data_IF_589693839194
#
_entry.id   IF_589693839194
#
_cell.length_a   1.000
_cell.length_b   1.000
_cell.length_c   1.000
_cell.angle_alpha   90.00
_cell.angle_beta   90.00
_cell.angle_gamma   90.00
#
_symmetry.space_group_name_H-M   'P 1'
#
loop_
_entity.id
_entity.type
_entity.pdbx_description
1 polymer ?
#
# COMPACT_ATOMS: atom_id res chain seq x y z
N UNK A 1 0.11 7.57 6.02
CA UNK A 1 -0.16 9.01 7.08
C UNK A 1 -1.56 9.22 7.50
N UNK A 2 -2.00 8.59 8.62
CA UNK A 2 -2.93 8.16 9.10
C UNK A 2 -3.30 9.64 9.95
N UNK A 3 -3.89 10.42 9.26
CA UNK A 3 -4.57 11.75 9.95
C UNK A 3 -6.18 11.49 10.60
N UNK A 4 -5.71 11.53 12.01
CA UNK A 4 -6.91 11.47 12.88
C UNK A 4 -7.95 12.92 13.13
N UNK A 5 -8.91 13.09 12.56
CA UNK A 5 -9.70 13.79 12.18
C UNK A 5 -10.20 14.04 13.98
N UNK A 6 -10.10 15.06 14.57
CA UNK A 6 -10.86 15.00 15.68
C UNK A 6 -11.83 16.08 15.21
N UNK A 7 -13.12 15.73 15.17
CA UNK A 7 -14.38 16.55 15.40
C UNK A 7 -14.69 17.62 16.22
N UNK A 8 -14.76 18.71 16.39
CA UNK A 8 -15.45 19.22 17.32
C UNK A 8 -16.79 19.52 17.21
N UNK A 9 -17.98 19.03 17.76
CA UNK A 9 -19.13 19.18 18.06
C UNK A 9 -19.45 21.10 18.30
N UNK A 10 -20.05 21.57 17.77
CA UNK A 10 -20.48 23.05 18.02
C UNK A 10 -21.87 22.71 19.12
N UNK A 11 -22.05 23.99 19.88
CA UNK A 11 -22.61 23.77 20.82
C UNK A 11 -24.15 24.32 20.29
N UNK A 12 -24.85 23.86 20.56
CA UNK A 12 -26.28 24.14 20.40
C UNK A 12 -26.63 24.53 21.62
N UNK A 13 -26.89 25.84 21.51
CA UNK A 13 -27.48 26.48 23.33
C UNK A 13 -28.96 25.54 23.08
N UNK A 14 -29.32 25.05 24.23
CA UNK A 14 -30.55 24.72 25.10
C UNK A 14 -30.76 25.16 26.12
N UNK A 15 -31.57 25.78 26.43
CA UNK A 15 -31.93 25.90 27.86
C UNK A 15 -32.85 25.31 28.52
N UNK A 16 -32.32 24.59 29.77
CA UNK A 16 -33.87 23.79 30.48
C UNK A 16 -32.33 22.94 31.26
N UNK A 17 -32.96 23.23 32.39
CA UNK A 17 -32.75 22.02 34.07
C UNK A 17 -31.10 21.51 34.07
N UNK A 18 -30.94 22.01 35.31
CA UNK A 18 -29.56 21.41 36.21
C UNK A 18 -29.06 19.96 36.04
N UNK A 19 -28.79 19.43 35.34
CA UNK A 19 -28.17 18.07 35.24
C UNK A 19 -27.16 17.72 36.20
N UNK A 20 -27.50 17.59 37.62
CA UNK A 20 -26.09 17.14 38.24
C UNK A 20 -24.87 16.59 37.08
N UNK A 21 -23.65 17.18 37.42
CA UNK A 21 -22.39 17.16 37.25
C UNK A 21 -21.72 15.20 37.61
N UNK A 22 -22.50 14.23 37.27
CA UNK A 22 -21.39 13.20 38.14
C UNK A 22 -20.14 13.54 37.59
N UNK A 23 -19.20 14.30 38.19
CA UNK A 23 -17.60 14.04 38.42
C UNK A 23 -17.35 13.34 38.99
N UNK A 24 -17.02 12.18 37.62
CA UNK A 24 -16.44 10.96 37.85
C UNK A 24 -14.91 11.12 38.32
N UNK A 25 -14.37 11.35 39.65
CA UNK A 25 -13.11 11.52 40.21
C UNK A 25 -12.36 10.19 39.80
N UNK A 26 -11.58 10.17 38.88
CA UNK A 26 -10.89 9.05 38.41
C UNK A 26 -9.87 8.49 39.45
N UNK A 27 -9.49 7.32 40.62
CA UNK A 27 -8.49 7.88 40.96
C UNK A 27 -7.54 7.79 40.77
N UNK A 28 -6.63 9.57 41.22
CA UNK A 28 -4.73 9.53 40.37
C UNK A 28 -4.42 8.19 41.88
N UNK A 29 -3.94 7.58 40.70
CA UNK A 29 -3.10 6.35 40.94
C UNK A 29 -1.50 7.18 41.59
N UNK A 30 -0.88 7.34 42.81
CA UNK A 30 -0.23 8.19 43.02
C UNK A 30 1.30 7.62 42.56
N UNK A 31 2.08 8.70 41.82
CA UNK A 31 3.08 8.19 41.16
C UNK A 31 3.85 6.91 42.01
N UNK A 32 4.50 6.36 41.94
CA UNK A 32 5.31 5.58 42.33
C UNK A 32 7.40 5.84 42.68
N UNK A 33 7.65 6.03 43.58
CA UNK A 33 9.03 6.14 43.69
C UNK A 33 9.68 5.85 42.59
N UNK A 34 9.86 7.51 42.11
CA UNK A 34 11.12 7.32 40.70
C UNK A 34 9.94 7.39 39.32
N UNK A 35 8.87 7.56 39.70
CA UNK A 35 7.99 7.49 38.31
C UNK A 35 8.15 9.51 38.27
N UNK A 36 8.22 9.36 36.92
CA UNK A 36 8.66 10.73 36.40
C UNK A 36 7.22 11.18 35.68
N UNK A 37 6.44 12.47 36.16
CA UNK A 37 5.17 12.86 35.21
C UNK A 37 5.45 13.44 34.19
N UNK A 38 4.65 12.95 33.02
CA UNK A 38 4.42 13.74 32.04
C UNK A 38 4.35 15.41 31.99
N UNK A 39 5.32 16.12 31.50
CA UNK A 39 5.20 17.71 31.09
C UNK A 39 4.15 17.90 29.56
N UNK A 40 3.93 19.12 29.41
CA UNK A 40 3.39 19.44 27.92
C UNK A 40 4.50 19.52 27.07
N UNK A 41 5.75 19.47 27.62
CA UNK A 41 6.60 19.40 26.63
C UNK A 41 7.23 18.55 26.36
N UNK A 42 7.18 17.15 27.37
CA UNK A 42 7.22 15.78 26.73
C UNK A 42 6.15 15.75 26.27
N UNK A 43 5.14 15.87 25.67
CA UNK A 43 3.67 15.56 25.37
C UNK A 43 3.79 16.02 23.85
N UNK A 44 5.08 17.02 23.68
CA UNK A 44 4.75 17.82 22.47
C UNK A 44 4.77 17.28 21.47
N UNK A 45 4.19 16.51 20.10
CA UNK A 45 4.48 15.59 18.88
C UNK A 45 5.85 16.05 18.33
N UNK A 46 6.64 15.61 17.91
CA UNK A 46 7.50 15.67 17.71
C UNK A 46 8.88 16.43 18.06
N UNK A 47 8.45 17.02 19.24
CA UNK A 47 9.33 17.44 19.93
C UNK A 47 10.79 16.37 20.70
N UNK A 48 11.75 17.37 21.20
CA UNK A 48 12.74 17.26 21.52
C UNK A 48 12.64 15.83 22.20
N UNK A 49 11.70 15.92 23.59
CA UNK A 49 11.51 15.20 24.64
C UNK A 49 10.84 13.89 24.40
N UNK A 50 9.15 14.33 23.46
CA UNK A 50 8.76 13.38 22.87
C UNK A 50 9.50 12.20 22.37
N UNK A 51 10.48 12.89 21.60
CA UNK A 51 11.47 11.24 20.58
C UNK A 51 12.31 10.51 21.57
N UNK A 52 12.35 10.89 23.31
CA UNK A 52 12.84 10.14 23.97
C UNK A 52 12.14 9.32 24.86
N UNK A 53 10.87 9.50 24.55
CA UNK A 53 9.30 8.41 25.72
C UNK A 53 9.19 7.55 25.00
N UNK A 54 8.81 7.58 23.30
CA UNK A 54 8.15 6.78 22.66
C UNK A 54 9.99 5.70 22.11
N UNK A 55 8.37 4.32 22.00
CA UNK A 55 9.86 3.32 21.71
C UNK A 55 10.12 3.31 20.70
N UNK A 56 11.49 3.27 20.26
CA UNK A 56 12.10 2.97 18.94
C UNK A 56 11.60 1.74 18.51
N UNK A 57 10.78 2.68 17.36
CA UNK A 57 10.26 1.16 16.15
C UNK A 57 11.10 0.78 15.75
N UNK A 58 11.29 -0.64 15.49
CA UNK A 58 12.15 -1.54 15.23
C UNK A 58 11.61 -1.84 13.68
N UNK A 59 11.66 -1.42 12.62
CA UNK A 59 11.45 -2.24 11.12
C UNK A 59 12.05 -3.46 11.20
N UNK A 60 11.75 -4.42 10.84
CA UNK A 60 11.92 -5.67 10.39
C UNK A 60 11.08 -6.35 9.35
N UNK A 61 12.01 -7.12 8.88
CA UNK A 61 11.98 -7.30 7.20
C UNK A 61 11.88 -9.30 7.24
N UNK A 62 11.36 -9.95 6.25
CA UNK A 62 11.53 -11.18 6.20
C UNK A 62 12.85 -11.26 5.04
N UNK A 63 13.60 -11.90 5.14
CA UNK A 63 14.39 -12.30 4.06
C UNK A 63 14.21 -13.57 3.70
N UNK A 64 13.46 -14.40 3.42
CA UNK A 64 13.02 -16.24 3.50
C UNK A 64 13.20 -16.51 4.52
N UNK A 65 13.58 -17.14 5.49
CA UNK A 65 13.92 -17.59 6.80
C UNK A 65 14.21 -16.33 7.83
N UNK A 66 15.06 -15.74 7.16
CA UNK A 66 16.19 -14.68 8.06
C UNK A 66 14.97 -13.33 8.47
N UNK A 67 15.15 -12.79 9.58
CA UNK A 67 15.28 -11.71 10.14
C UNK A 67 16.01 -10.80 10.16
N UNK A 68 15.35 -9.46 9.18
CA UNK A 68 16.18 -8.52 8.91
C UNK A 68 15.87 -7.18 9.99
N UNK A 69 16.83 -6.74 10.31
CA UNK A 69 16.21 -5.23 11.15
C UNK A 69 16.67 -4.04 10.52
N UNK A 70 15.96 -3.36 9.97
CA UNK A 70 16.34 -2.45 8.92
C UNK A 70 16.47 -1.13 9.75
N UNK A 71 17.13 0.04 9.42
CA UNK A 71 17.73 1.20 9.93
C UNK A 71 17.88 2.38 9.22
N UNK A 72 18.21 3.46 9.68
CA UNK A 72 18.00 4.46 8.51
C UNK A 72 19.64 4.55 8.26
N UNK A 73 20.68 3.77 8.94
CA UNK A 73 21.72 3.74 8.45
C UNK A 73 22.51 2.10 8.18
N UNK A 74 21.74 1.70 8.39
CA UNK A 74 22.31 -0.07 8.51
C UNK A 74 20.97 -0.97 8.20
N UNK A 75 21.34 -2.31 7.54
CA UNK A 75 20.77 -3.20 7.85
C UNK A 75 21.24 -4.24 8.61
N UNK A 76 20.25 -5.10 9.41
CA UNK A 76 21.19 -6.42 10.88
C UNK A 76 20.68 -7.43 10.66
N UNK A 77 21.26 -8.69 10.13
CA UNK A 77 20.69 -10.07 10.33
C UNK A 77 20.06 -10.11 12.06
N UNK A 78 19.31 -10.39 12.64
CA UNK A 78 18.87 -10.64 13.44
C UNK A 78 18.67 -12.30 14.38
N UNK A 79 19.54 -12.87 14.63
CA UNK A 79 19.36 -13.86 15.53
C UNK A 79 17.80 -14.40 16.00
N UNK A 80 17.16 -15.23 15.00
CA UNK A 80 15.93 -15.34 15.90
C UNK A 80 15.34 -16.24 17.59
N UNK A 81 17.04 -16.49 17.76
CA UNK A 81 16.42 -16.99 19.24
C UNK A 81 17.23 -16.22 20.44
N UNK A 82 18.40 -15.68 20.13
CA UNK A 82 18.88 -14.73 20.63
C UNK A 82 18.47 -13.16 20.50
N UNK A 83 17.99 -13.38 19.59
CA UNK A 83 17.77 -11.55 19.18
C UNK A 83 19.24 -11.10 19.02
N UNK A 84 20.24 -11.43 19.04
CA UNK A 84 21.71 -10.95 18.71
C UNK A 84 21.23 -10.26 17.50
N UNK A 85 22.11 -8.96 16.74
CA UNK A 85 22.36 -8.52 15.73
C UNK A 85 23.49 -8.61 15.39
N UNK A 86 23.80 -8.80 13.82
CA UNK A 86 25.12 -9.01 13.20
C UNK A 86 24.57 -7.92 12.01
N UNK A 87 25.63 -6.87 11.43
CA UNK A 87 25.45 -6.08 10.65
C UNK A 87 25.30 -6.63 8.99
N UNK A 88 24.90 -6.22 8.24
CA UNK A 88 24.90 -7.01 7.38
C UNK A 88 25.40 -6.05 5.72
N UNK A 89 25.11 -4.74 6.30
CA UNK A 89 25.80 -3.79 5.48
C UNK A 89 25.30 -1.85 5.94
N UNK A 90 25.60 -1.12 5.86
CA UNK A 90 25.94 0.37 5.83
C UNK A 90 24.72 1.16 4.38
N UNK A 91 24.69 2.44 5.22
CA UNK A 91 24.00 3.32 4.06
C UNK A 91 25.58 2.94 3.33
N UNK A 92 26.39 3.62 3.54
CA UNK A 92 27.68 4.21 3.22
C UNK A 92 28.04 3.12 2.09
N UNK A 93 28.09 1.87 2.45
CA UNK A 93 28.66 0.91 1.78
C UNK A 93 27.80 0.92 0.62
N UNK A 94 26.08 0.88 0.74
CA UNK A 94 25.40 1.08 -0.41
C UNK A 94 25.47 2.10 -0.98
N UNK A 95 26.31 3.39 -0.68
CA UNK A 95 26.26 4.64 -1.58
C UNK A 95 27.66 4.34 -2.23
N UNK A 96 28.57 3.42 -1.73
CA UNK A 96 29.77 3.19 -2.38
C UNK A 96 29.70 2.48 -3.52
N UNK A 97 28.67 1.17 -3.44
CA UNK A 97 28.36 0.27 -4.19
C UNK A 97 27.61 0.56 -5.54
N UNK A 98 26.76 1.47 -5.24
CA UNK A 98 25.53 1.96 -6.45
C UNK A 98 26.58 2.93 -7.20
N UNK A 99 27.81 3.51 -6.43
CA UNK A 99 29.13 4.18 -7.46
C UNK A 99 28.94 5.16 -8.40
N UNK A 100 28.63 5.87 -9.45
CA UNK A 100 29.16 7.65 -8.71
C UNK A 100 28.36 8.85 -9.59
N UNK A 101 27.26 8.57 -9.45
CA UNK A 101 26.96 9.62 -9.66
C UNK A 101 27.07 10.80 -8.71
N UNK A 102 27.71 11.64 -8.37
CA UNK A 102 28.14 12.88 -7.24
C UNK A 102 26.73 12.89 -6.49
N UNK A 103 25.30 13.36 -7.37
CA UNK A 103 24.46 13.48 -6.76
C UNK A 103 23.23 12.60 -6.32
N UNK A 104 23.36 11.48 -6.55
CA UNK A 104 22.24 10.44 -5.98
C UNK A 104 22.75 9.38 -5.02
N UNK A 105 22.24 9.62 -3.62
CA UNK A 105 22.25 8.83 -2.19
C UNK A 105 21.15 9.05 -1.95
N UNK A 106 21.59 7.41 -1.48
CA UNK A 106 20.37 6.48 -0.75
C UNK A 106 20.68 6.89 0.58
N UNK A 107 19.08 7.57 1.40
CA UNK A 107 19.11 8.49 2.31
C UNK A 107 18.95 7.44 3.72
N UNK A 108 18.13 6.61 3.38
CA UNK A 108 17.76 5.60 4.88
C UNK A 108 17.56 4.28 4.08
N UNK A 109 17.72 3.30 5.11
CA UNK A 109 17.81 2.09 4.36
C UNK A 109 16.21 1.11 4.82
N UNK A 110 15.62 1.90 5.91
CA UNK A 110 14.34 1.51 6.55
C UNK A 110 13.42 0.95 5.36
N UNK A 111 13.39 1.24 4.53
CA UNK A 111 12.51 0.69 3.09
C UNK A 111 13.22 -0.49 2.34
N UNK A 112 14.89 -1.23 2.69
CA UNK A 112 15.39 -1.88 1.95
C UNK A 112 14.34 -3.23 1.42
N UNK A 113 14.48 -3.82 0.68
CA UNK A 113 13.52 -4.85 0.34
C UNK A 113 14.62 -5.85 -0.10
N UNK A 114 14.35 -7.08 0.35
CA UNK A 114 14.82 -8.41 0.19
C UNK A 114 13.90 -9.27 -0.66
N UNK A 115 14.24 -9.36 -1.61
CA UNK A 115 12.71 -9.93 -2.65
C UNK A 115 12.81 -11.01 -3.25
N UNK A 116 14.26 -12.01 -2.88
CA UNK A 116 14.52 -13.27 -3.01
C UNK A 116 15.35 -13.94 -1.67
N UNK A 117 14.10 -14.64 -1.19
CA UNK A 117 15.18 -15.68 -0.22
C UNK A 117 16.70 -16.18 -0.41
N UNK A 118 17.19 -16.70 0.35
CA UNK A 118 18.98 -17.20 0.29
C UNK A 118 19.23 -16.42 -1.26
N UNK A 119 18.84 -15.14 -1.53
CA UNK A 119 20.27 -14.55 -2.62
C UNK A 119 20.43 -13.38 -1.73
N UNK A 120 21.55 -12.79 -2.15
CA UNK A 120 22.22 -11.60 -1.78
C UNK A 120 22.06 -10.21 -2.38
N UNK A 121 20.22 -10.17 -2.89
CA UNK A 121 20.00 -9.21 -2.82
C UNK A 121 18.98 -8.56 -2.24
N UNK A 122 19.70 -6.78 -2.16
CA UNK A 122 18.80 -5.77 -1.67
C UNK A 122 18.65 -5.00 -2.62
N UNK A 123 17.33 -4.50 -2.48
CA UNK A 123 16.53 -3.49 -3.49
C UNK A 123 16.28 -1.79 -2.24
N UNK A 124 17.48 -0.89 -3.07
CA UNK A 124 17.34 0.27 -2.16
C UNK A 124 16.76 1.70 -3.07
N UNK A 125 15.81 2.01 -2.50
CA UNK A 125 15.40 3.88 -3.98
C UNK A 125 15.73 5.09 -2.78
N UNK A 126 16.31 5.97 -3.77
CA UNK A 126 16.52 7.44 -3.24
C UNK A 126 15.60 8.66 -3.77
N UNK A 127 14.08 7.92 -4.19
CA UNK A 127 12.98 8.68 -4.51
C UNK A 127 12.86 8.63 -5.89
N UNK A 128 13.59 8.84 -6.74
CA UNK A 128 13.67 8.68 -8.32
C UNK A 128 14.06 7.52 -9.08
N UNK A 129 15.34 6.85 -8.17
CA UNK A 129 15.64 5.61 -9.33
C UNK A 129 15.56 4.31 -7.56
N UNK A 130 15.49 3.49 -8.00
CA UNK A 130 15.60 2.33 -7.45
C UNK A 130 16.46 1.26 -7.66
N UNK A 131 18.00 0.79 -6.76
CA UNK A 131 19.14 0.15 -6.87
C UNK A 131 18.72 -1.22 -7.13
N UNK A 132 18.92 -2.21 -7.35
CA UNK A 132 19.27 -3.43 -7.06
C UNK A 132 20.93 -3.79 -6.91
N UNK A 133 21.02 -4.32 -5.86
CA UNK A 133 22.26 -4.44 -5.32
C UNK A 133 22.58 -6.00 -4.83
N UNK A 134 23.80 -7.12 -5.41
CA UNK A 134 24.15 -8.08 -4.71
C UNK A 134 25.28 -7.21 -3.68
N UNK A 135 24.65 -7.11 -2.34
CA UNK A 135 24.99 -7.34 -0.98
C UNK A 135 26.82 -7.71 -0.64
N UNK A 136 26.72 -9.06 -0.94
CA UNK A 136 27.73 -10.05 -0.93
C UNK A 136 28.67 -9.77 -1.70
N UNK A 137 28.27 -9.27 -3.07
CA UNK A 137 29.30 -9.34 -3.98
C UNK A 137 29.91 -7.74 -4.20
N UNK A 138 29.14 -6.70 -3.57
CA UNK A 138 29.93 -5.68 -3.38
C UNK A 138 29.28 -4.70 -4.82
N UNK A 139 28.23 -4.97 -5.70
CA UNK A 139 27.89 -5.18 -7.02
C UNK A 139 26.64 -4.39 -6.88
N UNK A 140 26.41 -2.95 -7.47
CA UNK A 140 25.46 -2.74 -8.28
C UNK A 140 24.89 -3.92 -9.65
N UNK A 141 23.90 -4.52 -9.27
CA UNK A 141 23.41 -5.14 -10.72
C UNK A 141 22.18 -4.76 -11.42
N UNK A 142 21.33 -3.78 -10.82
CA UNK A 142 20.56 -2.85 -11.87
C UNK A 142 19.94 -1.26 -11.57
N UNK A 143 19.62 -0.69 -12.69
CA UNK A 143 19.71 0.70 -11.75
C UNK A 143 18.20 0.90 -12.74
N UNK A 144 17.19 1.38 -12.09
CA UNK A 144 15.48 1.90 -12.75
C UNK A 144 15.46 3.37 -12.46
N UNK A 145 15.26 4.26 -13.25
CA UNK A 145 14.79 5.48 -13.38
C UNK A 145 13.12 5.65 -13.69
N UNK A 146 12.77 6.24 -13.02
CA UNK A 146 11.39 7.10 -12.93
C UNK A 146 11.40 8.06 -13.68
N UNK A 147 10.79 8.14 -14.93
CA UNK A 147 10.69 9.45 -15.71
C UNK A 147 9.64 10.67 -14.90
N UNK A 148 10.12 12.12 -15.19
CA UNK A 148 9.29 13.06 -14.74
C UNK A 148 7.87 12.46 -15.85
N UNK A 149 6.39 12.40 -14.15
CA UNK A 149 5.32 12.61 -14.19
C UNK A 149 5.12 11.01 -14.23
N UNK A 150 5.96 9.77 -13.79
CA UNK A 150 5.56 8.70 -13.32
C UNK A 150 5.58 8.23 -12.35
N UNK A 151 4.41 7.99 -11.97
CA UNK A 151 4.68 7.07 -10.43
C UNK A 151 4.01 5.69 -10.37
N UNK A 152 5.08 5.37 -9.73
CA UNK A 152 5.29 3.41 -9.17
C UNK A 152 4.09 3.33 -8.67
N UNK A 153 3.52 2.17 -8.52
CA UNK A 153 2.12 2.02 -7.73
C UNK A 153 3.08 0.55 -7.11
N UNK A 154 3.34 -0.48 -8.25
CA UNK A 154 4.34 -2.21 -7.77
C UNK A 154 4.81 -2.37 -8.68
N UNK A 155 5.88 -2.94 -7.99
CA UNK A 155 7.02 -4.14 -8.65
C UNK A 155 6.83 -5.35 -8.31
N UNK A 156 6.51 -6.56 -9.53
CA UNK A 156 6.22 -7.67 -9.01
C UNK A 156 7.69 -8.40 -8.61
N UNK A 157 7.39 -9.59 -8.02
CA UNK A 157 7.68 -10.21 -6.70
C UNK A 157 9.33 -10.43 -7.39
N UNK A 158 9.50 -10.91 -8.92
CA UNK A 158 10.69 -11.34 -9.48
C UNK A 158 11.61 -9.80 -10.00
N UNK A 159 11.11 -8.58 -9.17
CA UNK A 159 11.55 -7.35 -9.67
C UNK A 159 11.85 -7.25 -11.48
N UNK A 160 11.24 -7.83 -12.34
CA UNK A 160 11.56 -7.74 -13.61
C UNK A 160 10.02 -7.04 -14.36
N UNK A 161 9.28 -6.67 -14.09
CA UNK A 161 8.40 -5.61 -14.20
C UNK A 161 7.47 -4.85 -12.99
N UNK A 162 7.16 -3.62 -13.22
CA UNK A 162 6.75 -3.14 -12.25
C UNK A 162 5.49 -2.04 -12.89
N UNK A 163 3.77 -1.89 -11.97
CA UNK A 163 2.96 -1.45 -12.40
C UNK A 163 3.18 0.28 -12.23
N UNK A 164 3.38 1.26 -13.33
CA UNK A 164 3.10 2.82 -12.73
C UNK A 164 2.21 3.35 -13.71
N UNK A 165 1.78 4.67 -13.26
CA UNK A 165 0.82 5.73 -13.80
C UNK A 165 2.03 6.52 -14.78
N UNK A 166 1.31 7.39 -15.57
CA UNK A 166 1.66 7.79 -16.48
C UNK A 166 0.30 8.93 -16.55
N UNK A 167 0.45 10.48 -16.20
CA UNK A 167 -0.51 10.90 -15.81
C UNK A 167 -1.82 10.14 -14.98
N UNK A 168 -3.12 9.74 -15.70
CA UNK A 168 -3.81 9.53 -15.02
C UNK A 168 -4.33 7.37 -15.58
N UNK A 169 -3.18 7.23 -16.75
CA UNK A 169 -3.29 5.55 -17.28
C UNK A 169 -2.13 4.94 -16.51
N UNK A 170 -2.74 3.74 -16.42
CA UNK A 170 -1.68 2.96 -15.85
C UNK A 170 -0.94 2.04 -17.32
N UNK A 171 0.06 2.03 -16.72
CA UNK A 171 1.40 1.56 -18.01
C UNK A 171 1.72 0.22 -16.80
N UNK A 172 2.36 -0.72 -17.73
CA UNK A 172 3.12 -1.85 -17.14
C UNK A 172 4.37 -1.89 -18.12
N UNK A 173 5.73 -1.52 -17.18
CA UNK A 173 7.02 -1.89 -17.52
C UNK A 173 8.08 -3.37 -17.55
N UNK A 174 8.63 -4.29 -18.50
CA UNK A 174 9.00 -4.73 -18.22
C UNK A 174 10.34 -5.00 -19.02
N UNK A 175 11.31 -5.62 -17.88
CA UNK A 175 12.52 -6.08 -18.08
C UNK A 175 12.76 -7.54 -18.74
N UNK A 176 13.43 -7.43 -19.67
CA UNK A 176 13.59 -8.90 -20.84
C UNK A 176 14.78 -9.18 -20.02
N UNK A 177 14.34 -10.26 -18.65
CA UNK A 177 15.29 -11.06 -17.80
C UNK A 177 15.52 -12.54 -18.44
N UNK A 178 15.19 -12.78 -19.49
CA UNK A 178 15.57 -14.40 -20.28
C UNK A 178 17.06 -14.52 -19.74
N UNK A 179 17.47 -13.74 -19.34
CA UNK A 179 19.00 -13.95 -18.82
C UNK A 179 19.52 -12.98 -17.48
N UNK A 180 19.18 -13.49 -16.54
CA UNK A 180 19.37 -12.77 -15.05
C UNK A 180 20.92 -13.04 -14.71
N UNK A 181 21.52 -13.87 -15.29
CA UNK A 181 23.05 -14.52 -15.68
C UNK A 181 23.43 -13.40 -16.67
N UNK A 182 22.86 -12.91 -17.83
CA UNK A 182 23.60 -12.50 -18.80
C UNK A 182 23.04 -10.91 -19.07
N UNK A 183 23.57 -9.97 -18.38
CA UNK A 183 23.26 -8.42 -18.18
C UNK A 183 23.63 -7.77 -19.94
N UNK A 184 23.10 -8.51 -20.77
CA UNK A 184 23.59 -7.73 -22.11
C UNK A 184 23.10 -6.60 -22.24
N UNK A 185 24.06 -5.45 -22.56
CA UNK A 185 23.77 -4.29 -23.23
C UNK A 185 22.80 -4.38 -23.67
N UNK A 186 21.67 -4.88 -24.53
CA UNK A 186 20.84 -4.72 -25.21
C UNK A 186 19.28 -4.88 -24.31
N UNK A 187 19.13 -4.08 -23.02
CA UNK A 187 17.85 -4.33 -22.23
C UNK A 187 16.54 -3.38 -23.33
N UNK A 188 16.24 -4.11 -23.89
CA UNK A 188 15.01 -3.80 -24.28
C UNK A 188 13.95 -3.55 -23.21
N UNK A 189 13.48 -2.45 -22.95
CA UNK A 189 12.43 -2.12 -21.71
C UNK A 189 10.91 -1.99 -22.91
N UNK A 190 10.13 -2.82 -22.32
CA UNK A 190 8.93 -3.05 -22.76
C UNK A 190 8.32 -2.28 -22.06
N UNK A 191 7.70 -1.23 -22.42
CA UNK A 191 6.12 -0.65 -21.63
C UNK A 191 4.87 -0.72 -22.59
N UNK A 192 3.60 -0.93 -21.81
CA UNK A 192 2.84 -1.50 -21.94
C UNK A 192 1.84 -0.21 -21.67
N UNK A 193 0.84 0.70 -22.58
CA UNK A 193 0.20 1.18 -21.90
C UNK A 193 -1.46 0.26 -21.61
N UNK A 194 -2.18 0.35 -20.79
CA UNK A 194 -2.99 -0.51 -20.45
C UNK A 194 -4.04 0.28 -20.71
N UNK A 195 -3.79 1.23 -20.13
CA UNK A 195 -5.35 2.00 -20.15
C UNK A 195 -4.94 3.34 -20.72
N UNK A 196 -6.12 4.14 -21.50
CA UNK A 196 -6.00 5.12 -22.10
C UNK A 196 -7.27 6.35 -22.09
N UNK A 197 -8.23 6.49 -21.02
CA UNK A 197 -9.33 6.72 -20.61
C UNK A 197 -9.26 8.05 -19.37
N UNK A 198 -7.86 7.10 -18.68
CA UNK A 198 -7.38 7.68 -17.28
C UNK A 198 -7.72 9.01 -16.83
N UNK A 199 -8.70 9.33 -15.77
CA UNK A 199 -8.60 10.93 -15.73
C UNK A 199 -8.91 10.64 -13.95
N UNK A 200 -10.03 11.78 -13.54
CA UNK A 200 -9.84 12.33 -12.24
C UNK A 200 -11.08 11.40 -12.00
N UNK A 201 -12.18 11.15 -13.28
CA UNK A 201 -13.19 10.52 -12.79
C UNK A 201 -13.18 8.48 -13.47
N UNK A 202 -12.00 8.86 -13.69
CA UNK A 202 -11.85 7.25 -14.49
C UNK A 202 -10.63 6.61 -13.47
N UNK A 203 -10.17 6.21 -12.46
CA UNK A 203 -9.37 5.48 -12.15
C UNK A 203 -9.23 4.63 -11.99
N UNK A 204 -7.83 4.29 -12.39
CA UNK A 204 -7.08 2.87 -12.48
C UNK A 204 -5.79 2.88 -11.65
N UNK A 205 -5.09 1.25 -11.48
CA UNK A 205 -4.69 1.06 -10.55
C UNK A 205 -4.17 0.98 -9.10
N UNK A 206 -5.31 2.27 -8.54
CA UNK A 206 -5.28 2.57 -7.21
C UNK A 206 -6.14 2.43 -5.96
N UNK A 207 -6.32 2.68 -5.30
CA UNK A 207 -6.88 2.04 -4.33
C UNK A 207 -8.50 2.50 -4.67
N UNK A 208 -9.28 2.18 -4.24
CA UNK A 208 -11.22 1.76 -4.48
C UNK A 208 -11.88 1.62 -3.36
N UNK A 209 -13.12 2.32 -3.54
CA UNK A 209 -13.62 2.16 -2.32
C UNK A 209 -13.30 2.83 -1.28
N UNK A 210 -13.00 4.19 -1.06
CA UNK A 210 -12.19 5.37 -0.11
C UNK A 210 -11.66 4.43 1.01
N UNK A 211 -10.71 3.16 0.75
CA UNK A 211 -9.39 2.14 1.42
C UNK A 211 -10.42 1.41 2.31
N UNK A 212 -11.94 0.80 2.19
CA UNK A 212 -12.78 0.62 2.80
C UNK A 212 -12.58 -1.16 2.87
N UNK A 213 -12.69 -2.28 3.78
CA UNK A 213 -12.59 -3.13 3.94
C UNK A 213 -11.04 -3.43 3.68
N UNK A 214 -10.22 -3.28 4.25
CA UNK A 214 -8.42 -3.28 4.08
C UNK A 214 -7.85 -3.32 2.76
N UNK A 215 -8.70 -2.31 1.80
CA UNK A 215 -8.07 -2.04 0.54
C UNK A 215 -6.87 -1.08 0.54
N UNK A 216 -5.99 -1.22 0.34
CA UNK A 216 -4.59 -0.45 0.42
C UNK A 216 -4.03 0.13 -0.83
N UNK A 217 -3.85 -1.09 -1.74
CA UNK A 217 -3.56 -0.57 -3.08
C UNK A 217 -4.66 -1.07 -3.99
N UNK A 218 -4.28 -0.35 -5.76
CA UNK A 218 -5.22 -1.01 -7.00
C UNK A 218 -4.44 -2.09 -7.48
N UNK A 219 -3.16 -2.28 -7.41
CA UNK A 219 -2.57 -3.35 -8.21
C UNK A 219 -1.97 -4.63 -7.80
N UNK A 220 -1.81 -5.96 -8.09
CA UNK A 220 -1.54 -7.09 -7.48
C UNK A 220 -1.09 -8.15 -8.95
N UNK A 221 0.03 -8.27 -8.59
CA UNK A 221 0.81 -9.29 -9.38
C UNK A 221 0.63 -10.53 -8.80
N UNK A 222 0.10 -11.56 -9.89
CA UNK A 222 0.46 -12.79 -9.73
C UNK A 222 1.72 -13.41 -9.56
N UNK A 223 1.86 -14.43 -8.51
CA UNK A 223 3.15 -15.11 -7.75
C UNK A 223 3.78 -15.41 -8.81
N UNK A 224 4.00 -15.49 -10.01
CA UNK A 224 4.77 -15.76 -10.90
C UNK A 224 5.09 -14.33 -11.79
N UNK A 225 4.99 -13.19 -11.61
CA UNK A 225 4.57 -12.04 -12.00
C UNK A 225 4.48 -11.63 -13.36
N UNK A 226 3.98 -13.02 -14.55
CA UNK A 226 3.17 -12.44 -15.39
C UNK A 226 2.64 -11.70 -15.64
N UNK A 227 1.33 -11.85 -14.73
CA UNK A 227 -0.11 -10.90 -14.61
C UNK A 227 0.01 -10.35 -13.63
N UNK A 228 -1.12 -8.45 -14.03
CA UNK A 228 -1.08 -8.16 -13.29
C UNK A 228 -2.66 -7.65 -13.10
N UNK A 229 -3.82 -7.96 -11.91
CA UNK A 229 -4.52 -7.74 -11.57
C UNK A 229 -4.78 -6.42 -11.16
N UNK A 230 -6.04 -5.47 -11.35
CA UNK A 230 -5.80 -3.75 -10.87
C UNK A 230 -7.31 -3.55 -11.10
N UNK A 231 -7.66 -2.51 -10.20
CA UNK A 231 -8.56 -2.07 -10.25
C UNK A 231 -9.06 -0.63 -11.24
N UNK A 232 -10.00 -0.98 -12.01
CA UNK A 232 -10.51 0.41 -12.53
C UNK A 232 -12.08 0.74 -11.74
N UNK A 233 -12.18 2.38 -11.69
CA UNK A 233 -12.80 2.26 -11.11
C UNK A 233 -13.91 3.74 -11.39
N UNK A 234 -14.69 3.76 -12.19
CA UNK A 234 -15.94 4.74 -12.60
C UNK A 234 -16.61 5.47 -11.64
N UNK A 235 -16.32 6.94 -11.36
CA UNK A 235 -16.42 7.53 -10.17
C UNK A 235 -17.69 8.95 -10.57
N UNK A 236 -17.22 8.70 -12.35
CA UNK A 236 -18.30 10.01 -13.19
C UNK A 236 -19.68 10.70 -12.56
N UNK A 237 -20.06 9.77 -11.94
CA UNK A 237 -21.39 9.46 -11.77
C UNK A 237 -21.60 10.54 -9.82
N UNK A 238 -20.10 9.95 -9.61
CA UNK A 238 -20.36 10.31 -7.66
C UNK A 238 -20.26 12.02 -7.60
N UNK A 239 -21.10 12.43 -6.56
CA UNK A 239 -21.22 13.70 -6.18
C UNK A 239 -19.64 14.37 -6.03
N UNK A 240 -19.44 15.62 -6.16
CA UNK A 240 -18.45 16.53 -5.63
C UNK A 240 -18.64 16.78 -4.32
N UNK A 241 -18.08 16.11 -3.17
CA UNK A 241 -18.25 16.83 -1.82
C UNK A 241 -16.66 17.96 -1.51
N UNK A 242 -17.71 19.23 -1.36
CA UNK A 242 -16.92 20.17 -1.33
C UNK A 242 -15.61 20.33 -0.66
N UNK A 243 -14.31 20.66 -0.67
CA UNK A 243 -13.43 20.49 -0.25
C UNK A 243 -12.61 21.83 -0.68
N UNK A 244 -11.47 22.51 0.51
CA UNK A 244 -10.92 23.23 0.05
C UNK A 244 -8.96 22.61 0.17
N UNK A 245 -8.26 23.20 -0.42
CA UNK A 245 -6.76 22.76 -0.57
C UNK A 245 -6.26 24.14 0.36
N UNK A 246 -5.40 23.84 1.09
CA UNK A 246 -5.05 25.35 1.66
C UNK A 246 -3.35 25.20 1.68
N UNK A 247 -2.71 25.71 0.93
CA UNK A 247 -1.42 25.45 0.58
C UNK A 247 -0.66 25.93 2.13
N UNK A 248 0.97 24.42 2.43
CA UNK A 248 1.44 25.01 3.45
C UNK A 248 2.37 25.99 3.18
N UNK A 249 2.22 26.57 3.75
CA UNK A 249 3.44 27.88 3.86
C UNK A 249 5.02 27.37 4.40
N UNK A 250 5.85 26.90 3.02
CA UNK A 250 7.35 26.42 3.35
C UNK A 250 8.23 27.62 4.62
N UNK A 251 8.93 26.83 5.04
CA UNK A 251 10.16 28.06 5.77
C UNK A 251 11.36 28.90 4.59
N UNK A 252 10.85 28.24 3.90
CA UNK A 252 12.41 28.57 2.60
C UNK A 252 12.14 30.10 2.25
N UNK A 253 10.55 29.96 1.63
CA UNK A 253 9.87 30.98 0.95
C UNK A 253 8.60 31.84 1.29
N UNK A 254 8.51 32.20 2.53
CA UNK A 254 6.88 31.92 2.66
C UNK A 254 6.59 33.46 2.18
N UNK A 255 7.13 33.93 1.96
CA UNK A 255 6.98 35.63 0.98
C UNK A 255 6.24 35.50 -0.54
N UNK A 256 6.56 34.53 -0.98
CA UNK A 256 5.89 34.26 -2.59
C UNK A 256 4.91 32.62 -2.32
N UNK A 257 4.65 32.37 -1.37
CA UNK A 257 3.51 31.52 -1.48
C UNK A 257 2.05 31.97 -0.95
N UNK A 258 1.13 31.76 -1.21
CA UNK A 258 -0.32 31.77 -1.07
C UNK A 258 -0.66 30.95 -0.08
N UNK A 259 -0.84 31.49 1.00
CA UNK A 259 -2.14 31.01 1.57
C UNK A 259 -3.31 30.93 1.42
N UNK A 260 -3.84 31.41 0.47
CA UNK A 260 -5.45 31.31 -0.03
C UNK A 260 -6.03 29.80 -0.47
N UNK A 261 -7.07 29.62 0.13
CA UNK A 261 -7.86 28.70 0.10
C UNK A 261 -7.98 28.22 -0.94
N UNK A 262 -7.90 27.11 -2.05
CA UNK A 262 -8.34 26.98 -3.43
C UNK A 262 -9.56 25.91 -3.01
N UNK A 263 -10.87 25.99 -3.98
CA UNK A 263 -11.81 24.71 -4.61
C UNK A 263 -10.72 23.49 -4.61
N UNK A 264 -10.78 22.21 -3.76
CA UNK A 264 -10.39 20.93 -4.49
C UNK A 264 -11.32 19.91 -3.69
N UNK A 265 -12.47 19.59 -4.40
CA UNK A 265 -13.58 18.92 -4.61
C UNK A 265 -13.31 17.12 -4.83
N UNK A 266 -13.38 16.56 -4.03
CA UNK A 266 -13.50 14.77 -3.67
C UNK A 266 -14.59 14.44 -3.95
N UNK A 267 -14.59 12.72 -4.90
CA UNK A 267 -15.68 12.01 -4.96
C UNK A 267 -15.89 11.35 -4.13
N UNK A 268 -16.68 11.93 -3.12
CA UNK A 268 -17.34 10.81 -2.16
C UNK A 268 -18.42 10.34 -2.03
N UNK A 269 -19.03 9.05 -2.51
CA UNK A 269 -20.29 9.17 -2.32
C UNK A 269 -20.81 8.99 -0.76
N UNK A 270 -21.85 9.65 -0.55
CA UNK A 270 -22.33 10.33 0.52
C UNK A 270 -23.29 9.08 0.69
N UNK A 271 -23.80 8.65 2.08
CA UNK A 271 -24.65 7.60 2.36
C UNK A 271 -26.24 8.22 1.66
N UNK A 272 -27.00 6.99 1.06
CA UNK A 272 -28.01 7.71 0.25
C UNK A 272 -27.54 8.19 -1.63
N UNK A 273 -26.28 8.25 -1.34
CA UNK A 273 -26.29 8.98 -3.03
C UNK A 273 -25.60 7.60 -4.01
N UNK A 274 -25.49 7.75 -5.08
CA UNK A 274 -24.91 7.28 -6.51
C UNK A 274 -23.14 6.38 -5.88
N UNK A 275 -22.78 5.61 -5.62
CA UNK A 275 -21.33 5.05 -5.65
C UNK A 275 -20.77 4.63 -6.90
N UNK A 276 -19.64 4.75 -6.42
CA UNK A 276 -18.68 4.67 -7.80
C UNK A 276 -18.68 2.83 -8.02
N UNK A 277 -18.32 2.40 -9.78
CA UNK A 277 -18.36 1.55 -10.08
C UNK A 277 -16.95 1.18 -10.12
N UNK A 278 -16.97 -0.34 -9.52
CA UNK A 278 -15.27 -0.53 -9.90
C UNK A 278 -15.59 -1.71 -10.16
N UNK A 279 -14.67 -2.07 -11.31
CA UNK A 279 -13.98 -3.31 -12.23
C UNK A 279 -12.93 -3.94 -12.33
N UNK A 280 -12.55 -5.28 -12.06
CA UNK A 280 -11.12 -5.99 -11.86
C UNK A 280 -10.55 -6.12 -13.93
N UNK A 281 -9.62 -5.40 -13.93
CA UNK A 281 -8.70 -6.29 -15.21
C UNK A 281 -7.31 -7.24 -14.92
N UNK A 282 -7.15 -7.95 -15.59
CA UNK A 282 -6.14 -8.61 -15.74
C UNK A 282 -5.04 -8.26 -16.91
N UNK A 283 -4.32 -8.21 -16.69
CA UNK A 283 -3.18 -7.50 -17.52
C UNK A 283 -2.32 -8.95 -17.63
N UNK A 284 -1.89 -9.39 -19.02
CA UNK A 284 -0.70 -10.26 -19.38
C UNK A 284 0.09 -9.89 -19.92
N UNK A 285 1.45 -10.03 -18.84
CA UNK A 285 2.75 -8.90 -19.81
C UNK A 285 3.50 -10.25 -21.30
N UNK A 286 3.01 -11.63 -21.37
CA UNK A 286 3.25 -11.84 -22.18
C UNK A 286 2.66 -11.99 -23.78
N UNK A 287 1.66 -11.74 -23.27
CA UNK A 287 0.70 -11.60 -24.72
C UNK A 287 0.35 -9.60 -24.64
N UNK A 288 0.34 -9.34 -23.87
CA UNK A 288 -0.18 -7.67 -23.93
C UNK A 288 -1.08 -7.41 -23.99
N UNK A 289 -1.82 -8.21 -23.46
CA UNK A 289 -3.42 -8.19 -23.47
C UNK A 289 -4.00 -7.60 -22.06
N UNK A 290 -5.33 -7.56 -22.35
CA UNK A 290 -5.82 -7.17 -20.75
C UNK A 290 -7.00 -8.13 -21.28
N UNK A 291 -7.94 -8.28 -20.35
CA UNK A 291 -9.50 -8.83 -19.99
C UNK A 291 -10.10 -8.40 -18.58
N UNK A 292 -11.06 -8.64 -18.66
CA UNK A 292 -11.98 -7.76 -17.17
C UNK A 292 -12.62 -9.42 -16.76
N UNK A 293 -12.85 -9.20 -15.30
CA UNK A 293 -13.60 -10.52 -14.45
C UNK A 293 -15.18 -10.40 -15.51
N UNK A 294 -16.04 -11.37 -15.35
CA UNK A 294 -17.25 -11.32 -15.71
C UNK A 294 -17.87 -11.10 -14.13
N UNK A 295 -17.67 -10.30 -13.29
CA UNK A 295 -18.42 -10.34 -12.10
C UNK A 295 -20.00 -9.83 -12.13
N UNK A 296 -20.45 -9.05 -13.40
CA UNK A 296 -21.63 -8.71 -13.37
C UNK A 296 -21.55 -7.42 -13.37
N UNK A 297 -22.57 -6.50 -12.51
CA UNK A 297 -23.02 -5.01 -12.91
C UNK A 297 -22.22 -4.68 -11.47
N UNK A 298 -21.67 -3.65 -11.63
CA UNK A 298 -20.60 -3.29 -10.55
C UNK A 298 -21.35 -2.29 -9.48
N UNK A 299 -22.70 -1.68 -9.59
CA UNK A 299 -23.52 -1.00 -9.12
C UNK A 299 -23.57 -1.44 -7.48
N UNK A 300 -23.62 -0.37 -6.88
CA UNK A 300 -24.05 -0.95 -5.56
C UNK A 300 -23.26 -2.19 -4.82
N UNK A 301 -22.15 -2.21 -5.17
CA UNK A 301 -21.20 -3.54 -5.05
C UNK A 301 -20.06 -2.70 -4.72
N UNK A 302 -19.24 -4.20 -3.88
CA UNK A 302 -17.53 -3.34 -3.71
C UNK A 302 -16.85 -5.20 -3.74
N UNK A 303 -15.54 -4.55 -4.67
CA UNK A 303 -15.13 -5.82 -4.85
C UNK A 303 -13.85 -5.58 -4.45
N UNK A 304 -13.09 -6.72 -3.40
CA UNK A 304 -11.96 -6.31 -2.25
C UNK A 304 -11.27 -7.16 -2.00
N UNK A 305 -10.09 -7.32 -1.31
CA UNK A 305 -9.42 -8.44 -1.14
C UNK A 305 -8.69 -9.16 -2.26
N UNK A 306 -8.90 -9.03 -3.25
CA UNK A 306 -8.17 -9.85 -4.45
C UNK A 306 -6.54 -10.36 -3.34
N UNK A 307 -6.73 -11.90 -4.28
CA UNK A 307 -5.91 -12.65 -3.72
C UNK A 307 -5.82 -13.34 -5.37
N UNK A 308 -4.54 -14.14 -5.26
CA UNK A 308 -3.98 -15.33 -6.77
C UNK A 308 -3.75 -16.29 -5.54
N UNK A 309 -4.16 -17.51 -6.85
CA UNK A 309 -4.06 -18.69 -6.27
C UNK A 309 -2.32 -19.12 -6.65
N UNK A 310 -1.78 -19.94 -6.06
CA UNK A 310 -0.03 -20.03 -6.19
C UNK A 310 0.23 -20.05 -7.20
N UNK A 311 -0.93 -20.65 -8.32
CA UNK A 311 -0.54 -20.88 -9.89
C UNK A 311 -0.26 -20.27 -10.94
N UNK A 312 -1.14 -19.05 -10.05
CA UNK A 312 -0.98 -17.19 -10.81
C UNK A 312 -2.79 -18.05 -12.01
N UNK A 313 -3.73 -18.56 -12.01
CA UNK A 313 -4.24 -19.29 -12.90
C UNK A 313 -5.35 -19.06 -12.28
N UNK A 314 -5.75 -18.06 -11.24
CA UNK A 314 -7.33 -17.92 -10.03
C UNK A 314 -7.57 -16.75 -9.85
N UNK A 315 -8.18 -15.72 -9.89
CA UNK A 315 -8.19 -14.93 -8.71
C UNK A 315 -9.34 -14.76 -8.23
N UNK A 316 -9.41 -14.92 -7.09
CA UNK A 316 -10.11 -15.13 -5.58
C UNK A 316 -10.49 -13.43 -5.05
N UNK A 317 -11.58 -12.60 -4.81
CA UNK A 317 -11.91 -11.77 -4.76
C UNK A 317 -13.11 -11.71 -3.95
N UNK A 318 -12.93 -10.99 -2.92
CA UNK A 318 -14.72 -10.74 -1.81
C UNK A 318 -16.38 -10.14 -2.66
N UNK A 319 -16.74 -10.08 -2.44
CA UNK A 319 -17.82 -9.16 -3.66
C UNK A 319 -18.86 -9.05 -2.25
N UNK A 320 -19.13 -7.89 -2.28
CA UNK A 320 -19.95 -7.47 -0.97
C UNK A 320 -21.09 -6.22 -1.79
N UNK A 321 -22.52 -6.57 -1.31
CA UNK A 321 -23.36 -5.66 -1.50
C UNK A 321 -22.83 -4.57 -0.56
N UNK A 322 -23.43 -3.42 -1.26
CA UNK A 322 -23.88 -1.80 -0.66
C UNK A 322 -24.05 -1.59 0.53
N UNK A 323 -25.49 -2.66 0.93
CA UNK A 323 -26.03 -3.31 2.66
C UNK A 323 -24.78 -3.24 3.45
N UNK A 324 -24.00 -4.26 2.85
CA UNK A 324 -22.60 -4.65 3.81
C UNK A 324 -23.19 -5.68 4.81
N UNK A 325 -24.01 -6.39 4.08
CA UNK A 325 -24.68 -7.28 4.84
C UNK A 325 -24.50 -9.04 4.34
N UNK A 326 -24.40 -9.16 2.83
CA UNK A 326 -23.81 -10.38 1.92
C UNK A 326 -22.57 -10.30 1.38
N UNK A 327 -21.84 -10.77 1.91
CA UNK A 327 -20.30 -11.19 1.51
C UNK A 327 -19.75 -12.32 0.91
N UNK A 328 -19.43 -12.70 -0.47
CA UNK A 328 -19.21 -13.52 -1.01
C UNK A 328 -17.78 -13.78 -1.82
N UNK A 329 -16.91 -14.75 -1.49
CA UNK A 329 -15.80 -15.49 -1.79
C UNK A 329 -15.72 -15.83 -2.98
N UNK A 330 -15.26 -15.41 -4.37
CA UNK A 330 -15.54 -16.10 -5.58
C UNK A 330 -14.40 -15.73 -5.90
N UNK A 331 -14.46 -17.07 -6.87
CA UNK A 331 -13.19 -17.45 -7.90
C UNK A 331 -12.99 -17.45 -9.47
N UNK A 332 -12.47 -16.84 -9.95
CA UNK A 332 -12.06 -16.12 -11.76
C UNK A 332 -10.98 -16.36 -12.41
N UNK A 333 -11.29 -17.00 -13.73
CA UNK A 333 -10.62 -17.62 -14.37
C UNK A 333 -9.28 -16.15 -15.01
N UNK A 334 -8.01 -16.46 -14.48
CA UNK A 334 -6.88 -14.79 -14.73
C UNK A 334 -7.07 -15.01 -16.38
N UNK A 335 -7.08 -16.36 -17.01
CA UNK A 335 -7.48 -15.96 -18.76
C UNK A 335 -8.43 -15.27 -19.35
N UNK A 336 -9.49 -15.66 -18.34
CA UNK A 336 -11.01 -15.55 -19.47
C UNK A 336 -11.92 -14.89 -19.18
N UNK A 337 -11.46 -14.37 -17.31
CA UNK A 337 -11.90 -13.60 -16.56
C UNK A 337 -13.79 -14.46 -16.07
N UNK A 338 -13.99 -15.24 -15.99
CA UNK A 338 -14.83 -16.44 -16.11
C UNK A 338 -15.20 -16.65 -14.77
N UNK A 339 -16.32 -16.09 -13.91
CA UNK A 339 -16.47 -16.82 -12.67
C UNK A 339 -16.61 -18.83 -13.11
N UNK A 340 -15.78 -18.92 -12.13
CA UNK A 340 -15.66 -20.44 -11.87
C UNK A 340 -15.84 -20.99 -10.64
N UNK A 341 -16.76 -20.16 -9.51
CA UNK A 341 -16.45 -20.95 -8.49
C UNK A 341 -16.70 -19.58 -7.48
N UNK A 342 -18.17 -20.51 -6.68
CA UNK A 342 -18.06 -19.60 -5.34
C UNK A 342 -18.25 -20.54 -4.13
N UNK A 343 -16.82 -20.10 -3.36
CA UNK A 343 -16.11 -21.01 -2.13
C UNK A 343 -17.17 -20.65 -0.95
N UNK A 344 -17.71 -19.44 -0.40
CA UNK A 344 -17.64 -19.07 0.63
C UNK A 344 -19.14 -18.07 0.56
N UNK A 345 -20.11 -17.82 1.26
CA UNK A 345 -20.74 -17.23 1.46
C UNK A 345 -20.78 -16.65 3.42
N UNK A 346 -21.02 -15.50 3.73
CA UNK A 346 -21.25 -14.19 4.90
C UNK A 346 -22.24 -13.73 4.53
N UNK A 347 -23.77 -14.12 5.16
CA UNK A 347 -24.88 -13.02 5.85
C UNK A 347 -24.88 -12.41 7.24
N UNK A 348 -24.91 -11.27 7.21
CA UNK A 348 -25.41 -10.84 8.93
C UNK A 348 -26.28 -10.12 8.53
N UNK A 349 -27.09 -9.86 9.98
CA UNK A 349 -28.59 -8.96 9.65
C UNK A 349 -27.61 -7.22 10.16
N UNK A 350 -26.70 -7.67 10.69
CA UNK A 350 -26.14 -6.11 11.19
C UNK A 350 -24.81 -5.53 9.70
N UNK A 351 -23.88 -6.05 9.73
CA UNK A 351 -22.94 -5.63 8.57
C UNK A 351 -22.05 -7.57 8.42
N UNK A 352 -21.74 -7.59 7.40
CA UNK A 352 -20.00 -8.36 7.13
C UNK A 352 -18.99 -7.54 6.92
N UNK A 353 -18.08 -7.87 7.24
CA UNK A 353 -16.85 -7.01 6.70
C UNK A 353 -15.69 -7.39 6.59
N UNK A 354 -15.39 -7.50 5.54
CA UNK A 354 -13.98 -8.36 5.16
C UNK A 354 -13.13 -7.74 4.98
N UNK A 355 -12.02 -7.96 5.51
CA UNK A 355 -10.97 -6.95 5.95
C UNK A 355 -9.45 -7.57 5.53
N UNK A 356 -8.99 -8.97 4.61
CA UNK A 356 -8.27 -9.55 4.76
C UNK A 356 -8.29 -10.39 3.61
N UNK A 357 -7.34 -9.95 2.70
CA UNK A 357 -7.62 -11.14 1.61
C UNK A 357 -7.29 -12.71 2.17
N UNK A 358 -7.70 -13.95 1.31
CA UNK A 358 -7.34 -15.03 1.77
C UNK A 358 -6.00 -15.38 1.64
N UNK A 359 -5.62 -16.03 2.38
CA UNK A 359 -4.15 -16.37 2.35
C UNK A 359 -3.74 -18.10 2.14
N UNK A 360 -2.71 -18.28 0.54
CA UNK A 360 -2.80 -20.08 0.50
C UNK A 360 -1.57 -19.90 1.58
N UNK A 361 -1.47 -21.03 1.91
CA UNK A 361 -0.46 -22.26 2.76
C UNK A 361 1.01 -22.36 1.64
N UNK A 362 1.54 -21.94 2.68
CA UNK A 362 2.88 -22.19 1.50
C UNK A 362 3.59 -23.66 1.02
N UNK A 363 2.42 -24.10 2.16
CA UNK A 363 3.01 -25.90 2.23
C UNK A 363 2.02 -26.52 1.52
N UNK A 364 1.13 -25.77 1.12
CA UNK A 364 -0.32 -26.61 0.65
C UNK A 364 -1.05 -25.72 -0.23
N UNK A 365 -1.13 -25.99 -1.64
CA UNK A 365 -1.38 -24.80 -2.50
C UNK A 365 -3.19 -25.33 -2.86
N UNK A 366 -3.72 -25.48 -2.41
CA UNK A 366 -4.91 -26.50 -2.22
C UNK A 366 -5.91 -26.01 -0.85
N UNK A 367 -5.03 -25.34 -0.47
CA UNK A 367 -5.32 -24.91 0.97
C UNK A 367 -5.33 -23.03 1.39
N UNK A 368 -6.44 -22.87 2.21
CA UNK A 368 -5.90 -21.10 2.60
C UNK A 368 -6.53 -20.41 3.82
N UNK A 369 -5.77 -19.95 4.47
CA UNK A 369 -6.39 -19.08 5.36
C UNK A 369 -7.59 -18.07 4.73
N UNK A 370 -8.59 -18.11 5.84
CA UNK A 370 -9.58 -16.79 5.56
C UNK A 370 -10.35 -16.09 6.54
N UNK A 371 -9.78 -14.67 7.03
CA UNK A 371 -10.48 -14.61 8.41
C UNK A 371 -12.03 -13.96 8.07
N UNK A 372 -12.93 -14.58 9.41
CA UNK A 372 -14.86 -14.16 9.42
C UNK A 372 -14.59 -13.73 10.42
N UNK A 373 -15.77 -12.66 10.80
CA UNK A 373 -16.19 -12.58 11.91
C UNK A 373 -17.52 -13.43 12.67
N UNK A 374 -17.51 -14.25 12.02
CA UNK A 374 -19.02 -15.70 11.98
C UNK A 374 -18.25 -16.37 13.11
N UNK A 375 -18.93 -16.62 14.46
CA UNK A 375 -17.88 -17.53 15.45
C UNK A 375 -18.90 -18.57 14.99
#
# INVERSE_FOLDING_TARGET
MISMMAMNAGEASAQGEASKTHTETFPVVAAQKGDKAFTLEDLNFGGNNYRNMVAKNRWCTWWGDELVRQDIDACYLVNKTTGKETKLFSIDQINQWIAPTKDIKVRALYNAQFPFAGKSIVMVSNGSKLFTIDFKKHKLISEMEYAEGESLLEANAQQNAFAYLKGSNLYVRTFDVANYNAMTKDKKLHDFQISTDGSREIVYGQSVHRDEFGISKGTFWSPNGEKLAFYRMDQSMVTDYPQVDIPEIGFDHPETQSCIATPAPDKYPMAGETSHKVTVGVFDCLTGKTIYLKAGDPTDRYFTNIAWSPDGKTIYMFELNRDQNDCRLTAYSAETGEKTGELYRETDEKYVEPCHPIQFLPWDSSSFIMQSRKD
#
